data_IF_626312824924
#
_entry.id   IF_626312824924
#
_cell.length_a   1.000
_cell.length_b   1.000
_cell.length_c   1.000
_cell.angle_alpha   90.00
_cell.angle_beta   90.00
_cell.angle_gamma   90.00
#
_symmetry.space_group_name_H-M   'P 1'
#
loop_
_entity.id
_entity.type
_entity.pdbx_description
1 polymer ?
#
# COMPACT_ATOMS: atom_id res chain seq x y z
N UNK A 1 11.58 -6.21 -8.71
CA UNK A 1 10.81 -7.39 -9.52
C UNK A 1 11.00 -8.98 -9.24
N UNK A 2 10.42 -9.63 -8.69
CA UNK A 2 10.06 -11.00 -7.74
C UNK A 2 10.01 -12.20 -9.37
N UNK A 3 8.99 -12.09 -10.11
CA UNK A 3 9.17 -13.18 -11.35
C UNK A 3 8.89 -12.43 -12.40
N UNK A 4 9.22 -12.44 -13.63
CA UNK A 4 9.78 -11.78 -14.82
C UNK A 4 8.32 -11.87 -15.48
N UNK A 5 7.62 -10.96 -15.69
CA UNK A 5 6.09 -10.98 -16.42
C UNK A 5 5.55 -11.11 -15.42
N UNK A 6 5.33 -10.33 -13.83
CA UNK A 6 4.51 -11.10 -12.77
C UNK A 6 4.62 -9.55 -12.44
N UNK A 7 3.92 -8.17 -12.94
CA UNK A 7 3.71 -7.01 -12.42
C UNK A 7 2.31 -6.78 -11.68
N UNK A 8 2.54 -6.18 -10.77
CA UNK A 8 1.11 -5.63 -9.93
C UNK A 8 1.19 -4.28 -9.12
N UNK A 9 0.21 -3.51 -9.03
CA UNK A 9 0.76 -2.24 -8.25
C UNK A 9 0.69 -2.68 -6.72
N UNK A 10 1.39 -1.95 -6.03
CA UNK A 10 1.76 -2.74 -4.71
C UNK A 10 1.65 -1.46 -3.78
N UNK A 11 0.42 -0.89 -3.22
CA UNK A 11 0.24 0.53 -2.51
C UNK A 11 -0.41 0.12 -1.13
N UNK A 12 -0.89 1.20 -0.44
CA UNK A 12 -1.32 1.14 1.09
C UNK A 12 -2.56 0.34 0.89
N UNK A 13 -2.85 -0.08 1.23
CA UNK A 13 -4.27 -0.82 1.17
C UNK A 13 -5.18 -0.09 1.65
N UNK A 14 -5.26 0.96 2.86
CA UNK A 14 -5.69 1.71 3.81
C UNK A 14 -6.67 0.90 4.70
N UNK A 15 -5.71 -0.03 5.14
CA UNK A 15 -6.66 -1.10 6.24
C UNK A 15 -7.28 -0.49 7.05
N UNK A 16 -8.68 -1.34 7.79
CA UNK A 16 -10.05 -0.81 8.45
C UNK A 16 -9.22 -0.76 10.11
N UNK A 17 -8.03 -1.29 10.46
CA UNK A 17 -7.61 -1.90 11.57
C UNK A 17 -6.50 -1.12 11.86
N UNK A 18 -5.92 -0.56 11.09
CA UNK A 18 -4.72 0.70 10.60
C UNK A 18 -4.13 0.11 11.75
N UNK A 19 -2.69 -1.21 11.95
CA UNK A 19 -1.41 -0.94 12.45
C UNK A 19 -0.83 -0.39 12.36
N UNK A 20 -0.29 0.41 11.41
CA UNK A 20 0.48 1.26 11.33
C UNK A 20 0.51 2.09 11.94
N UNK A 21 -0.81 2.80 12.68
CA UNK A 21 -1.14 3.86 13.39
C UNK A 21 -1.10 3.36 14.82
N UNK A 22 -1.50 2.56 15.24
CA UNK A 22 -1.08 1.41 16.55
C UNK A 22 0.39 1.63 16.87
N UNK A 23 1.06 0.84 16.27
CA UNK A 23 2.63 0.96 16.05
C UNK A 23 3.45 2.28 16.36
N UNK A 24 2.62 3.38 16.11
CA UNK A 24 3.46 4.89 16.06
C UNK A 24 3.53 5.27 17.87
N UNK A 25 4.96 4.87 17.94
CA UNK A 25 4.90 5.95 19.31
C UNK A 25 4.88 7.23 19.46
N UNK A 26 4.84 7.52 18.98
CA UNK A 26 4.54 9.28 18.68
C UNK A 26 3.55 9.94 18.42
N UNK A 27 2.19 9.09 17.78
CA UNK A 27 1.04 9.11 17.32
C UNK A 27 1.22 10.19 16.01
N UNK A 28 2.00 10.00 15.26
CA UNK A 28 2.09 11.10 14.58
C UNK A 28 1.29 10.38 13.25
N UNK A 29 0.79 9.41 12.86
CA UNK A 29 0.01 8.73 11.85
C UNK A 29 -1.16 9.10 12.34
N UNK A 30 -2.47 9.97 11.44
CA UNK A 30 -3.69 9.57 11.93
C UNK A 30 -4.22 9.16 10.72
N UNK A 31 -5.87 9.03 10.87
CA UNK A 31 -6.89 8.53 9.84
C UNK A 31 -7.69 10.13 9.10
N UNK A 32 -7.20 10.24 7.90
CA UNK A 32 -8.16 11.31 7.10
C UNK A 32 -9.94 11.16 7.09
N UNK A 33 -10.53 11.73 7.96
CA UNK A 33 -12.08 11.67 8.03
C UNK A 33 -12.81 11.99 6.73
N UNK A 34 -12.49 12.06 5.99
CA UNK A 34 -13.13 12.35 4.52
C UNK A 34 -12.64 11.25 3.62
N UNK A 35 -11.35 10.95 3.45
CA UNK A 35 -10.46 10.07 2.82
C UNK A 35 -10.71 8.31 3.30
N UNK A 36 -10.95 8.05 4.40
CA UNK A 36 -10.41 7.34 5.22
C UNK A 36 -8.43 6.67 4.77
N UNK A 37 -7.72 7.76 4.42
CA UNK A 37 -6.02 7.97 4.26
C UNK A 37 -5.48 7.87 5.72
N UNK A 38 -4.33 6.99 5.84
CA UNK A 38 -3.38 7.45 6.63
C UNK A 38 -2.80 8.60 6.35
N UNK A 39 -2.26 9.46 7.48
CA UNK A 39 -1.80 11.04 6.95
C UNK A 39 -0.40 10.83 7.93
N UNK A 40 0.19 11.48 7.83
CA UNK A 40 1.44 11.55 8.63
C UNK A 40 1.96 13.00 9.04
N UNK A 41 2.00 13.82 10.35
CA UNK A 41 2.35 14.68 10.88
C UNK A 41 3.90 14.61 10.68
N UNK A 42 4.90 15.69 9.67
CA UNK A 42 5.67 15.80 9.62
C UNK A 42 7.46 16.30 10.75
N UNK A 43 5.90 17.01 11.92
CA UNK A 43 6.61 18.17 12.86
C UNK A 43 6.52 17.10 13.69
N UNK A 44 5.94 15.52 13.92
CA UNK A 44 5.94 14.57 15.16
C UNK A 44 6.40 13.64 14.35
N UNK A 45 6.44 13.23 13.30
CA UNK A 45 7.45 11.74 12.94
C UNK A 45 8.90 11.82 12.70
N UNK A 46 9.17 10.77 14.32
CA UNK A 46 10.83 11.03 14.43
C UNK A 46 11.44 10.05 13.24
N UNK A 47 10.67 9.75 12.12
CA UNK A 47 11.65 8.44 11.51
C UNK A 47 11.72 7.32 11.80
N UNK A 48 11.24 6.54 12.92
CA UNK A 48 11.71 5.55 13.82
C UNK A 48 11.25 4.38 12.78
N UNK A 49 10.68 4.35 11.65
CA UNK A 49 10.72 3.05 10.90
C UNK A 49 9.31 1.80 11.51
N UNK A 50 8.68 1.61 12.62
CA UNK A 50 7.91 1.16 13.66
C UNK A 50 6.89 0.81 12.52
N UNK A 51 6.15 1.80 12.01
CA UNK A 51 4.35 1.86 11.13
C UNK A 51 5.06 0.72 9.78
N UNK A 52 6.46 0.57 9.66
CA UNK A 52 7.25 0.13 8.28
C UNK A 52 6.77 -1.61 8.97
N UNK A 53 7.40 -1.71 10.04
CA UNK A 53 7.47 -3.10 10.44
C UNK A 53 5.98 -3.83 10.79
N UNK A 54 4.91 -3.00 11.26
CA UNK A 54 3.58 -3.24 11.53
C UNK A 54 2.64 -3.29 10.36
N UNK A 55 3.21 -2.64 8.89
CA UNK A 55 2.47 -2.86 7.86
C UNK A 55 2.64 -4.42 7.05
N UNK A 56 1.60 -5.03 7.33
CA UNK A 56 1.63 -6.53 6.53
C UNK A 56 2.01 -6.13 4.48
N UNK A 57 1.86 -5.17 4.63
CA UNK A 57 2.60 -5.02 2.84
C UNK A 57 3.45 -4.32 3.06
N UNK A 58 4.19 -3.90 4.28
CA UNK A 58 5.39 -3.11 3.97
C UNK A 58 5.61 -2.05 3.49
N UNK A 59 4.53 -1.37 3.43
CA UNK A 59 4.33 -0.51 2.58
C UNK A 59 5.00 0.95 2.70
N UNK A 60 4.89 1.60 3.88
CA UNK A 60 5.26 3.08 4.50
C UNK A 60 7.16 2.60 4.33
N UNK A 61 7.43 3.91 4.13
CA UNK A 61 8.91 3.92 3.24
C UNK A 61 9.18 5.45 4.17
N UNK A 62 10.88 5.02 4.01
CA UNK A 62 11.40 6.23 4.70
C UNK A 62 11.60 7.19 3.70
N UNK A 63 11.25 8.37 4.08
CA UNK A 63 11.23 9.88 2.99
C UNK A 63 13.15 9.81 2.93
N UNK A 64 13.52 10.13 0.89
CA UNK A 64 14.86 10.18 0.88
C UNK A 64 15.83 11.29 1.13
N UNK A 65 15.10 11.87 1.82
CA UNK A 65 15.21 13.03 2.56
C UNK A 65 15.23 13.90 3.72
N UNK A 66 14.22 13.15 4.04
CA UNK A 66 13.61 13.90 5.47
C UNK A 66 13.38 12.97 6.20
N UNK A 67 13.79 13.42 7.39
CA UNK A 67 13.33 12.37 8.84
C UNK A 67 12.04 11.70 8.88
N UNK A 68 11.18 11.37 8.32
CA UNK A 68 10.04 10.89 7.97
C UNK A 68 9.27 9.44 7.38
N UNK A 69 8.30 8.88 7.98
CA UNK A 69 8.11 8.31 6.56
C UNK A 69 6.69 8.72 5.67
N UNK A 70 7.11 8.12 4.74
CA UNK A 70 5.88 8.48 3.77
C UNK A 70 5.37 7.26 3.64
N UNK A 71 3.40 7.66 3.29
CA UNK A 71 2.96 6.38 2.97
C UNK A 71 1.25 6.98 2.10
N UNK A 72 0.87 6.26 1.35
CA UNK A 72 -0.02 6.84 0.29
C UNK A 72 -1.54 7.68 0.91
N UNK A 73 -1.64 8.85 1.09
CA UNK A 73 -2.60 9.92 1.34
C UNK A 73 -3.79 9.96 0.60
N UNK A 74 -3.99 8.99 -0.31
CA UNK A 74 -5.27 8.98 -1.54
C UNK A 74 -5.73 10.11 -2.52
N UNK A 75 -4.18 10.70 -2.31
CA UNK A 75 -3.95 12.22 -2.84
C UNK A 75 -5.45 13.34 -2.80
N UNK A 76 -5.87 12.89 -1.57
CA UNK A 76 -7.11 13.77 -0.70
C UNK A 76 -7.98 13.33 -1.55
N UNK A 77 -8.30 11.93 -1.55
CA UNK A 77 -9.24 11.67 -2.39
C UNK A 77 -9.49 11.59 -3.78
N UNK A 78 -8.32 12.44 -4.72
CA UNK A 78 -8.13 12.16 -6.20
C UNK A 78 -6.98 11.41 -6.55
N UNK A 79 -6.83 9.88 -6.35
CA UNK A 79 -5.99 9.43 -6.96
C UNK A 79 -4.85 9.88 -8.13
N UNK A 80 -3.89 10.50 -8.32
CA UNK A 80 -3.45 10.53 -9.59
C UNK A 80 -2.78 8.97 -10.56
N UNK A 81 -2.77 8.17 -9.65
CA UNK A 81 -2.08 7.14 -9.92
C UNK A 81 -3.28 6.35 -10.68
N UNK A 82 -4.30 6.68 -10.60
CA UNK A 82 -5.87 5.48 -11.30
C UNK A 82 -6.06 6.52 -12.23
N UNK A 83 -5.85 7.98 -12.07
CA UNK A 83 -6.21 9.04 -13.23
C UNK A 83 -5.36 8.18 -14.26
N UNK A 84 -3.77 8.51 -14.27
CA UNK A 84 -2.93 8.06 -15.13
C UNK A 84 -3.23 7.00 -15.95
N UNK A 85 -3.53 6.00 -15.20
CA UNK A 85 -3.64 4.09 -15.78
C UNK A 85 -4.83 4.04 -16.32
N UNK A 86 -5.92 5.04 -15.94
CA UNK A 86 -7.19 5.00 -16.71
C UNK A 86 -7.00 5.95 -18.34
N UNK A 87 -6.54 6.75 -17.69
CA UNK A 87 -5.88 8.05 -19.17
C UNK A 87 -4.97 7.03 -20.52
N UNK A 88 -4.01 5.96 -19.79
CA UNK A 88 -3.22 4.94 -20.23
C UNK A 88 -3.49 3.78 -21.11
N UNK A 89 -5.38 3.79 -20.40
CA UNK A 89 -5.98 2.92 -21.19
C UNK A 89 -5.71 1.48 -20.37
N UNK A 90 -5.07 1.21 -19.59
CA UNK A 90 -4.52 0.18 -18.73
C UNK A 90 -5.84 -0.33 -17.98
N UNK A 91 -6.61 0.53 -17.38
CA UNK A 91 -7.53 0.47 -16.42
C UNK A 91 -7.18 -1.20 -15.05
N UNK A 92 -6.11 -1.52 -14.87
CA UNK A 92 -5.89 -1.75 -13.61
C UNK A 92 -5.87 -1.10 -12.65
N UNK A 93 -6.41 -0.22 -12.38
CA UNK A 93 -6.92 0.65 -11.25
C UNK A 93 -7.80 1.54 -10.92
N UNK A 94 -8.48 1.63 -10.14
CA UNK A 94 -10.11 2.20 -9.65
C UNK A 94 -9.73 2.52 -8.95
N UNK A 95 -10.89 3.46 -8.41
CA UNK A 95 -11.52 4.00 -6.92
C UNK A 95 -12.57 3.45 -6.45
N UNK A 96 -12.61 2.84 -5.36
CA UNK A 96 -13.63 1.95 -4.46
C UNK A 96 -14.15 2.63 -3.72
N UNK A 97 -15.40 2.74 -3.31
CA UNK A 97 -16.15 3.13 -2.51
C UNK A 97 -15.29 2.43 -0.94
N UNK A 98 -15.39 2.88 -0.37
CA UNK A 98 -14.79 2.20 1.43
C UNK A 98 -15.80 1.32 1.67
N UNK A 99 -15.15 -0.21 2.32
CA UNK A 99 -16.37 -1.13 2.60
C UNK A 99 -17.26 -1.73 1.75
N UNK A 100 -16.78 -1.47 0.37
CA UNK A 100 -17.33 -2.53 -0.60
C UNK A 100 -16.37 -3.82 -0.57
N UNK A 101 -15.04 -3.86 0.13
CA UNK A 101 -14.15 -4.74 -0.10
C UNK A 101 -13.56 -4.39 1.12
N UNK A 102 -13.04 -5.86 1.78
CA UNK A 102 -11.93 -5.74 2.76
C UNK A 102 -10.81 -5.21 2.46
N UNK A 103 -10.71 -4.08 2.41
CA UNK A 103 -8.95 -3.67 2.42
C UNK A 103 -7.78 -4.86 2.69
N UNK A 104 -7.94 -5.09 4.18
CA UNK A 104 -7.08 -6.24 4.69
C UNK A 104 -6.49 -7.21 3.64
N UNK A 105 -7.50 -7.85 2.84
CA UNK A 105 -7.43 -8.55 1.57
C UNK A 105 -6.07 -8.36 0.64
N UNK A 106 -5.55 -6.67 0.61
CA UNK A 106 -4.48 -6.34 -0.06
C UNK A 106 -3.40 -5.97 0.83
N UNK A 107 -3.77 -5.77 1.99
CA UNK A 107 -2.14 -5.92 3.18
C UNK A 107 -1.10 -7.04 3.06
N UNK A 108 -0.94 -7.08 1.97
CA UNK A 108 0.32 -8.25 1.97
C UNK A 108 1.35 -8.02 1.35
N UNK A 109 2.46 -8.51 1.43
CA UNK A 109 3.84 -8.71 1.07
C UNK A 109 4.16 -8.84 -0.57
N UNK A 110 4.82 -8.23 -1.23
CA UNK A 110 5.06 -8.38 -2.91
C UNK A 110 5.14 -9.93 -2.89
N UNK A 111 6.09 -10.55 -2.12
CA UNK A 111 6.27 -12.34 -1.93
C UNK A 111 5.33 -12.93 -2.42
N UNK A 112 4.18 -12.34 -1.35
CA UNK A 112 3.13 -13.79 -1.40
C UNK A 112 1.92 -13.09 -2.45
N UNK A 113 1.78 -12.20 -2.57
CA UNK A 113 1.38 -11.50 -4.47
C UNK A 113 1.74 -12.04 -5.61
N UNK A 114 3.34 -11.96 -5.72
CA UNK A 114 3.72 -12.59 -6.53
C UNK A 114 3.92 -14.11 -6.95
N UNK A 115 3.58 -14.97 -5.89
CA UNK A 115 3.42 -16.40 -5.87
C UNK A 115 1.92 -16.54 -6.11
N UNK A 116 0.84 -16.09 -5.43
CA UNK A 116 -0.42 -15.82 -5.71
C UNK A 116 -0.18 -15.60 -6.85
N UNK A 117 -0.03 -14.81 -7.60
CA UNK A 117 -0.40 -14.62 -9.04
C UNK A 117 0.32 -15.50 -10.15
N UNK A 118 1.28 -15.75 -9.52
CA UNK A 118 2.13 -16.87 -10.42
C UNK A 118 1.42 -17.97 -10.50
N UNK A 119 0.62 -18.80 -9.73
CA UNK A 119 0.11 -20.19 -9.24
C UNK A 119 -1.19 -19.73 -10.24
N UNK A 120 -1.69 -18.75 -10.22
CA UNK A 120 -3.05 -18.40 -11.05
C UNK A 120 -3.11 -17.78 -12.29
N UNK A 121 -1.51 -17.17 -12.76
CA UNK A 121 -1.09 -17.27 -14.17
C UNK A 121 -0.83 -18.56 -14.84
N UNK A 122 0.18 -19.12 -14.27
CA UNK A 122 1.14 -20.04 -14.72
C UNK A 122 0.65 -21.55 -14.04
N UNK A 123 -0.49 -21.86 -13.66
CA UNK A 123 -0.37 -22.86 -12.65
C UNK A 123 0.51 -23.51 -12.06
N UNK A 124 0.97 -24.85 -11.87
CA UNK A 124 2.34 -25.29 -11.44
C UNK A 124 3.55 -24.68 -11.99
N UNK A 125 3.88 -24.36 -12.63
CA UNK A 125 4.82 -23.80 -13.70
C UNK A 125 5.32 -22.42 -12.84
N UNK A 126 4.11 -21.83 -12.59
CA UNK A 126 4.90 -20.78 -11.80
C UNK A 126 5.19 -20.60 -10.36
N UNK A 127 4.89 -21.88 -9.94
CA UNK A 127 5.76 -21.84 -8.82
C UNK A 127 7.27 -22.19 -8.83
N UNK A 128 7.72 -22.69 -10.28
CA UNK A 128 9.29 -22.74 -10.40
C UNK A 128 9.98 -21.41 -10.81
N UNK A 129 9.22 -19.71 -11.06
CA UNK A 129 9.21 -18.99 -11.70
C UNK A 129 9.89 -18.02 -10.22
N UNK A 130 9.83 -18.68 -8.80
CA UNK A 130 9.45 -17.60 -7.92
C UNK A 130 11.09 -18.34 -7.24
#
# INVERSE_FOLDING_TARGET
MLAPGIEFPHFCAQCEDYPCLEACTTKALSVSKETGAVLVDANTCIGCGKCIEACPGRIPHMHPTENRVLICDLCGGDPKCVKVCQEGLWNVLMVVPRGAYSCRLFARTPEEVARDLATKIFGEEGERLL
#
